data_IF_612537605233
#
_entry.id   IF_612537605233
#
_cell.length_a   1.000
_cell.length_b   1.000
_cell.length_c   1.000
_cell.angle_alpha   90.00
_cell.angle_beta   90.00
_cell.angle_gamma   90.00
#
_symmetry.space_group_name_H-M   'P 1'
#
loop_
_entity.id
_entity.type
_entity.pdbx_description
1 polymer ?
#
# COMPACT_ATOMS: atom_id res chain seq x y z
N UNK A 1 -9.12 7.36 -9.92
CA UNK A 1 -7.30 7.16 -9.53
C UNK A 1 -7.11 8.58 -10.59
N UNK A 2 -5.89 9.39 -10.04
CA UNK A 2 -5.43 10.09 -10.48
C UNK A 2 -3.92 9.77 -10.62
N UNK A 3 -3.12 9.16 -11.78
CA UNK A 3 -2.22 8.50 -11.73
C UNK A 3 -1.06 8.73 -11.69
N UNK A 4 -0.86 10.45 -12.17
CA UNK A 4 0.47 11.08 -12.20
C UNK A 4 0.83 11.36 -10.51
N UNK A 5 -0.24 12.00 -10.04
CA UNK A 5 -0.26 12.55 -8.70
C UNK A 5 0.07 11.02 -7.62
N UNK A 6 -0.38 10.47 -7.83
CA UNK A 6 -0.41 9.20 -7.27
C UNK A 6 1.10 8.63 -7.50
N UNK A 7 1.76 8.45 -8.81
CA UNK A 7 3.30 8.36 -8.93
C UNK A 7 3.90 8.99 -8.22
N UNK A 8 3.87 10.57 -8.57
CA UNK A 8 4.71 11.31 -7.71
C UNK A 8 4.39 10.83 -6.23
N UNK A 9 3.74 11.20 -5.44
CA UNK A 9 3.95 10.77 -3.91
C UNK A 9 4.20 9.39 -4.11
N UNK A 10 4.18 8.49 -4.35
CA UNK A 10 4.76 6.78 -4.10
C UNK A 10 5.80 6.70 -4.41
N UNK A 11 6.70 7.57 -5.67
CA UNK A 11 8.14 7.54 -6.12
C UNK A 11 8.85 8.44 -4.78
N UNK A 12 8.55 9.89 -4.59
CA UNK A 12 9.01 10.79 -3.46
C UNK A 12 9.03 9.92 -2.48
N UNK A 13 7.69 8.86 -1.58
CA UNK A 13 8.03 8.15 -0.67
C UNK A 13 9.01 6.93 -0.75
N UNK A 14 9.71 6.33 -1.84
CA UNK A 14 10.20 5.49 -2.20
C UNK A 14 11.82 5.82 -1.79
N UNK A 15 12.19 6.99 -2.63
CA UNK A 15 13.36 7.59 -2.80
C UNK A 15 13.73 8.63 -0.91
N UNK A 16 12.29 8.69 -0.17
CA UNK A 16 12.34 8.87 0.77
C UNK A 16 13.13 7.82 1.77
N UNK A 17 12.67 6.61 1.79
CA UNK A 17 12.83 5.41 2.15
C UNK A 17 14.25 4.93 1.96
N UNK A 18 14.63 5.37 0.50
CA UNK A 18 16.40 4.67 -0.16
C UNK A 18 17.09 6.36 0.87
N UNK A 19 16.99 6.86 0.58
CA UNK A 19 17.83 8.27 1.28
C UNK A 19 17.98 7.84 2.78
N UNK A 20 17.00 7.02 3.37
CA UNK A 20 17.20 6.77 4.91
C UNK A 20 16.71 8.10 5.70
N UNK A 21 15.45 9.02 5.08
CA UNK A 21 14.88 9.87 5.58
C UNK A 21 13.55 9.11 6.28
N UNK A 22 13.28 8.30 6.18
CA UNK A 22 12.12 7.52 6.47
C UNK A 22 12.48 6.44 6.40
N UNK A 23 12.21 5.92 7.74
CA UNK A 23 12.90 4.45 8.49
C UNK A 23 11.36 3.55 7.58
N UNK A 24 11.82 2.25 7.10
CA UNK A 24 10.38 1.17 7.17
C UNK A 24 10.32 0.79 8.80
N UNK A 25 9.13 -0.41 9.07
CA UNK A 25 8.70 -0.84 9.70
C UNK A 25 9.54 -2.08 9.54
N UNK A 26 9.38 -2.87 10.51
CA UNK A 26 10.36 -4.21 10.31
C UNK A 26 9.74 -5.73 9.43
N UNK A 27 10.58 -5.86 8.75
CA UNK A 27 9.73 -7.31 7.65
C UNK A 27 8.92 -7.98 8.57
N UNK A 28 8.76 -8.35 9.83
CA UNK A 28 7.17 -8.81 10.15
C UNK A 28 6.36 -8.03 10.02
N UNK A 29 6.15 -6.99 10.79
CA UNK A 29 5.74 -5.82 10.74
C UNK A 29 4.70 -5.61 9.24
N UNK A 30 5.31 -5.55 8.36
CA UNK A 30 5.37 -5.12 6.79
C UNK A 30 4.23 -6.50 6.63
N UNK A 31 4.67 -7.66 6.63
CA UNK A 31 3.73 -9.20 5.94
C UNK A 31 2.63 -8.87 6.78
N UNK A 32 2.48 -8.33 8.54
CA UNK A 32 1.40 -9.06 9.29
C UNK A 32 0.62 -7.59 8.68
N UNK A 33 0.97 -6.52 8.47
CA UNK A 33 0.42 -5.54 7.39
C UNK A 33 -0.82 -5.72 6.92
N UNK A 34 0.04 -6.69 5.38
CA UNK A 34 -0.39 -7.12 4.30
C UNK A 34 -1.24 -7.98 4.46
N UNK A 35 -0.95 -8.73 5.60
CA UNK A 35 -2.06 -9.90 5.75
C UNK A 35 -3.27 -9.52 6.26
N UNK A 36 -3.32 -8.46 7.28
CA UNK A 36 -4.48 -8.25 7.74
C UNK A 36 -5.16 -7.16 6.63
N UNK A 37 -4.42 -6.69 5.17
CA UNK A 37 -5.94 -6.33 4.77
C UNK A 37 -6.03 -7.05 3.83
N UNK A 38 -5.45 -7.92 3.27
CA UNK A 38 -5.99 -9.43 2.85
C UNK A 38 -7.25 -10.02 3.31
N UNK A 39 -6.99 -10.27 4.59
CA UNK A 39 -8.51 -11.08 5.53
C UNK A 39 -8.99 -9.51 5.23
N UNK A 40 -9.34 -8.33 5.90
CA UNK A 40 -10.31 -7.39 5.55
C UNK A 40 -10.76 -7.27 3.87
N UNK A 41 -10.47 -7.04 2.94
CA UNK A 41 -10.67 -8.17 1.36
C UNK A 41 -12.05 -8.91 1.53
N UNK A 42 -11.17 -10.10 2.39
CA UNK A 42 -11.68 -11.54 2.06
C UNK A 42 -12.82 -11.35 3.36
N UNK A 43 -13.04 -10.62 4.36
CA UNK A 43 -14.35 -10.61 5.21
C UNK A 43 -15.18 -9.59 4.85
N UNK A 44 -14.88 -8.49 3.99
CA UNK A 44 -15.99 -7.64 3.27
C UNK A 44 -16.34 -8.99 1.34
N UNK A 45 -16.35 -9.66 1.26
CA UNK A 45 -16.38 -10.36 -0.20
C UNK A 45 -15.75 -9.84 -1.09
N UNK A 46 -14.79 -8.92 -1.49
CA UNK A 46 -14.20 -8.65 -2.63
C UNK A 46 -13.20 -9.40 -2.93
N UNK A 47 -13.26 -9.71 -4.52
CA UNK A 47 -12.99 -10.33 -5.24
C UNK A 47 -10.95 -10.06 -5.54
N UNK A 48 -10.55 -11.14 -5.58
CA UNK A 48 -8.55 -10.62 -5.55
C UNK A 48 -8.33 -10.03 -6.78
N UNK A 49 -8.98 -9.73 -7.80
CA UNK A 49 -8.50 -9.05 -8.79
C UNK A 49 -8.98 -7.97 -8.41
N UNK A 50 -9.26 -7.42 -7.74
CA UNK A 50 -9.33 -5.88 -7.02
C UNK A 50 -8.50 -5.64 -5.82
N UNK A 51 -7.69 -6.36 -5.71
CA UNK A 51 -6.79 -5.89 -4.60
C UNK A 51 -5.93 -4.75 -4.79
N UNK A 52 -5.66 -4.38 -6.00
CA UNK A 52 -5.25 -2.80 -6.01
C UNK A 52 -6.43 -2.00 -6.66
N UNK A 53 -7.58 -1.97 -6.72
CA UNK A 53 -8.09 -1.06 -6.81
C UNK A 53 -8.35 -0.22 -6.01
N UNK A 54 -7.37 0.81 -6.06
CA UNK A 54 -7.22 2.24 -4.97
C UNK A 54 -8.45 3.06 -5.04
N UNK A 55 -9.74 2.82 -5.85
CA UNK A 55 -10.55 4.13 -6.15
C UNK A 55 -11.23 4.20 -4.95
N UNK A 56 -11.62 3.23 -4.11
CA UNK A 56 -12.44 3.37 -2.97
C UNK A 56 -11.63 4.66 -1.64
N UNK A 57 -10.20 4.98 -2.11
CA UNK A 57 -9.59 5.53 -0.84
C UNK A 57 -9.41 7.15 -1.40
N UNK A 58 -10.15 7.79 -2.74
CA UNK A 58 -9.95 8.44 -3.20
C UNK A 58 -10.69 9.65 -2.44
#
# INVERSE_FOLDING_TARGET
VLPFPLFELQSKWVAGVLSGRISLPSVQEMVEDVKAFYLQIEAAGYPKRYTHDVSKYQ
#
